data_IF_618563024773
#
_entry.id   IF_618563024773
#
_cell.length_a   1.000
_cell.length_b   1.000
_cell.length_c   1.000
_cell.angle_alpha   90.00
_cell.angle_beta   90.00
_cell.angle_gamma   90.00
#
_symmetry.space_group_name_H-M   'P 1'
#
loop_
_entity.id
_entity.type
_entity.pdbx_description
1 polymer ?
#
# COMPACT_ATOMS: atom_id res chain seq x y z
N UNK A 1 18.41 -21.55 -14.31
CA UNK A 1 17.74 -21.07 -12.92
C UNK A 1 17.49 -22.68 -12.48
N UNK A 2 17.55 -23.00 -11.02
CA UNK A 2 17.06 -24.22 -10.06
C UNK A 2 16.04 -23.33 -8.85
N UNK A 3 15.22 -23.44 -8.99
CA UNK A 3 14.18 -23.24 -7.87
C UNK A 3 14.77 -24.19 -6.80
N UNK A 4 14.56 -25.54 -7.04
CA UNK A 4 14.90 -26.30 -5.67
C UNK A 4 15.55 -26.15 -5.09
N UNK A 5 16.80 -25.41 -5.22
CA UNK A 5 18.03 -24.79 -5.14
C UNK A 5 17.43 -23.66 -4.20
N UNK A 6 16.66 -22.96 -4.41
CA UNK A 6 16.54 -21.36 -4.29
C UNK A 6 17.18 -20.54 -4.66
N UNK A 7 17.86 -20.90 -6.28
CA UNK A 7 18.68 -20.22 -7.30
C UNK A 7 17.23 -19.95 -8.47
N UNK A 8 16.53 -18.38 -8.36
CA UNK A 8 15.62 -18.12 -8.99
C UNK A 8 15.80 -16.47 -9.24
N UNK A 9 15.77 -15.47 -10.42
CA UNK A 9 15.29 -14.17 -10.22
C UNK A 9 13.81 -13.85 -10.59
N UNK A 10 13.61 -12.78 -10.30
CA UNK A 10 12.26 -12.48 -10.51
C UNK A 10 12.50 -11.08 -11.48
N UNK A 11 13.40 -11.00 -11.86
CA UNK A 11 13.48 -9.64 -12.32
C UNK A 11 12.70 -9.08 -13.15
N UNK A 12 12.50 -9.60 -13.87
CA UNK A 12 11.34 -9.12 -14.47
C UNK A 12 9.66 -9.27 -14.68
N UNK A 13 9.91 -9.29 -13.59
CA UNK A 13 8.45 -9.49 -12.75
C UNK A 13 8.12 -7.98 -11.94
N UNK A 14 7.74 -6.72 -12.79
CA UNK A 14 7.49 -5.45 -12.11
C UNK A 14 6.64 -5.04 -11.26
N UNK A 15 5.45 -6.51 -10.89
CA UNK A 15 4.34 -6.14 -9.91
C UNK A 15 5.13 -6.76 -8.45
N UNK A 16 5.08 -5.89 -7.48
CA UNK A 16 5.73 -5.93 -6.43
C UNK A 16 5.12 -7.20 -5.44
N UNK A 17 3.66 -7.17 -5.62
CA UNK A 17 3.09 -7.63 -4.89
C UNK A 17 2.86 -9.37 -5.66
N UNK A 18 3.05 -9.37 -7.01
CA UNK A 18 2.81 -10.28 -7.78
C UNK A 18 4.47 -11.49 -7.35
N UNK A 19 5.43 -10.64 -7.26
CA UNK A 19 7.23 -11.43 -6.62
C UNK A 19 6.63 -11.74 -5.27
N UNK A 20 6.06 -11.13 -4.60
CA UNK A 20 5.34 -11.26 -2.78
C UNK A 20 5.46 -12.79 -2.92
N UNK A 21 3.80 -12.63 -3.96
CA UNK A 21 3.34 -14.03 -4.03
C UNK A 21 4.36 -15.18 -4.47
N UNK A 22 5.01 -15.19 -5.34
CA UNK A 22 5.84 -16.26 -6.28
C UNK A 22 6.61 -16.61 -5.02
N UNK A 23 7.31 -15.86 -4.69
CA UNK A 23 8.66 -16.09 -3.80
C UNK A 23 7.81 -16.68 -2.10
N UNK A 24 6.37 -16.41 -1.77
CA UNK A 24 5.94 -17.20 -0.74
C UNK A 24 5.39 -19.02 -1.79
N UNK A 25 5.28 -18.85 -2.72
CA UNK A 25 4.67 -20.15 -3.30
C UNK A 25 6.01 -20.99 -3.67
N UNK A 26 6.93 -20.39 -4.44
CA UNK A 26 8.08 -21.24 -4.34
C UNK A 26 9.56 -21.21 -3.41
N UNK A 27 8.91 -21.02 -2.04
CA UNK A 27 9.54 -21.18 -0.61
C UNK A 27 10.81 -22.39 -1.01
N UNK A 28 12.27 -21.99 -0.86
CA UNK A 28 12.85 -23.76 -0.26
C UNK A 28 12.81 -24.79 0.44
N UNK A 29 12.05 -24.06 1.49
CA UNK A 29 11.23 -24.95 2.70
C UNK A 29 9.71 -25.34 2.18
N UNK A 30 9.43 -26.58 1.29
CA UNK A 30 7.94 -26.66 1.46
C UNK A 30 7.15 -26.66 2.48
N UNK A 31 7.45 -26.02 3.58
CA UNK A 31 6.90 -26.68 5.08
C UNK A 31 5.95 -24.97 5.37
N UNK A 32 6.93 -23.96 4.13
CA UNK A 32 6.41 -22.59 4.49
C UNK A 32 5.99 -21.93 3.33
N UNK A 33 5.66 -22.67 2.03
CA UNK A 33 4.71 -22.90 0.88
C UNK A 33 3.21 -22.76 1.14
N UNK A 34 2.65 -21.99 0.89
CA UNK A 34 1.04 -21.43 1.03
C UNK A 34 0.28 -22.33 0.48
N UNK A 35 -0.99 -23.38 1.11
CA UNK A 35 -1.83 -23.93 0.19
C UNK A 35 -2.51 -22.97 -0.38
N UNK A 36 -3.12 -23.69 -1.66
CA UNK A 36 -3.97 -22.81 -2.52
C UNK A 36 -5.24 -22.01 -1.55
N UNK A 37 -5.37 -22.34 -1.02
CA UNK A 37 -6.83 -21.15 -0.35
C UNK A 37 -5.95 -20.28 0.68
N UNK A 38 -4.63 -20.43 1.00
CA UNK A 38 -3.88 -18.97 1.21
C UNK A 38 -3.47 -18.29 0.59
N UNK A 39 -2.79 -19.05 -0.77
CA UNK A 39 -2.77 -17.80 -1.95
C UNK A 39 -3.74 -17.03 -2.29
N UNK A 40 -5.25 -17.82 -2.14
CA UNK A 40 -6.18 -16.79 -2.59
C UNK A 40 -6.59 -15.46 -1.65
N UNK A 41 -6.00 -15.19 -0.05
CA UNK A 41 -6.02 -14.54 0.64
C UNK A 41 -5.22 -13.36 0.30
N UNK A 42 -3.77 -13.82 -0.68
CA UNK A 42 -2.81 -12.87 -0.89
C UNK A 42 -3.56 -11.51 -1.22
N UNK A 43 -3.00 -10.17 -1.35
CA UNK A 43 -3.22 -8.61 -1.66
C UNK A 43 -3.23 -9.33 -3.13
N UNK A 44 -2.83 -10.18 -4.25
CA UNK A 44 -2.52 -9.82 -5.50
C UNK A 44 -4.30 -9.98 -6.15
N UNK A 45 -4.47 -10.82 -5.28
CA UNK A 45 -5.83 -11.60 -5.67
C UNK A 45 -7.10 -10.15 -4.95
N UNK A 46 -6.43 -9.50 -4.43
CA UNK A 46 -7.90 -8.31 -3.47
C UNK A 46 -8.20 -7.44 -4.89
N UNK A 47 -9.58 -7.38 -5.01
CA UNK A 47 -10.40 -6.51 -6.02
C UNK A 47 -9.41 -4.87 -5.35
N UNK A 48 -10.15 -4.22 -6.22
CA UNK A 48 -9.61 -2.97 -5.58
C UNK A 48 -10.17 -1.87 -5.60
N UNK A 49 -11.50 -2.26 -4.92
CA UNK A 49 -11.99 -1.71 -3.78
C UNK A 49 -11.37 -2.26 -2.29
N UNK A 50 -11.05 -3.33 -1.78
CA UNK A 50 -10.02 -3.50 -0.85
C UNK A 50 -8.88 -3.05 -0.88
N UNK A 51 -7.94 -2.99 -2.32
CA UNK A 51 -6.98 -2.50 -2.10
C UNK A 51 -6.68 -1.27 -1.37
N UNK A 52 -8.13 -0.45 -1.83
CA UNK A 52 -8.46 1.36 -1.56
C UNK A 52 -8.62 1.13 -0.32
N UNK A 53 -9.27 0.26 0.42
CA UNK A 53 -9.65 -0.37 1.84
C UNK A 53 -8.26 -0.30 2.49
N UNK A 54 -7.49 -1.15 2.41
CA UNK A 54 -6.22 -1.21 2.61
C UNK A 54 -5.39 -0.07 2.97
N UNK A 55 -5.22 0.77 1.96
CA UNK A 55 -4.48 2.06 1.48
C UNK A 55 -5.10 3.13 2.76
N UNK A 56 -6.84 3.02 2.81
CA UNK A 56 -7.19 3.72 3.73
C UNK A 56 -6.81 3.28 5.62
N UNK A 57 -7.07 1.99 5.38
CA UNK A 57 -6.59 1.43 6.80
C UNK A 57 -4.96 2.11 6.95
N UNK A 58 -4.28 2.10 6.35
CA UNK A 58 -2.80 2.42 6.68
C UNK A 58 -3.04 4.06 6.67
N UNK A 59 -3.39 4.83 6.02
CA UNK A 59 -4.07 6.28 6.87
C UNK A 59 -4.68 6.39 7.75
N UNK A 60 -4.85 5.56 8.45
CA UNK A 60 -5.65 5.80 10.01
C UNK A 60 -4.27 5.24 10.91
N UNK A 61 -3.43 4.60 10.11
CA UNK A 61 -2.14 4.12 10.98
C UNK A 61 -1.40 5.49 11.86
N UNK A 62 -0.93 5.75 13.02
CA UNK A 62 -0.57 6.15 14.06
C UNK A 62 0.67 7.06 13.28
N UNK A 63 1.61 6.51 12.35
CA UNK A 63 2.96 7.35 11.12
C UNK A 63 2.04 7.98 10.88
N UNK A 64 1.04 7.66 9.62
CA UNK A 64 0.09 8.37 8.42
C UNK A 64 -0.60 9.70 9.43
N UNK A 65 -1.62 9.18 10.46
CA UNK A 65 -1.74 10.28 11.29
C UNK A 65 -1.53 11.40 11.89
N UNK A 66 0.04 11.18 12.34
CA UNK A 66 1.35 12.20 12.78
C UNK A 66 2.29 12.43 11.50
N UNK A 67 1.99 12.18 10.37
CA UNK A 67 2.38 12.60 8.85
C UNK A 67 3.87 13.68 9.12
N UNK A 68 2.91 14.87 9.82
CA UNK A 68 3.45 15.99 10.06
C UNK A 68 4.68 15.79 10.71
N UNK A 69 4.73 15.07 11.91
CA UNK A 69 5.49 14.76 13.22
C UNK A 69 6.35 13.42 12.97
N UNK A 70 6.73 12.84 11.64
CA UNK A 70 7.04 11.47 11.02
C UNK A 70 8.64 11.50 11.44
N UNK A 71 8.58 10.57 12.06
CA UNK A 71 10.34 9.71 12.33
C UNK A 71 11.50 10.41 11.41
N UNK A 72 12.12 11.32 11.33
CA UNK A 72 13.42 11.04 9.89
C UNK A 72 13.67 9.69 9.36
N UNK A 73 14.15 8.82 9.87
CA UNK A 73 14.02 7.68 9.74
C UNK A 73 13.28 7.01 8.80
N UNK A 74 12.27 6.76 9.21
CA UNK A 74 10.31 6.40 8.59
C UNK A 74 10.57 6.89 7.37
N UNK A 75 10.69 8.71 7.25
CA UNK A 75 10.47 9.19 5.91
C UNK A 75 11.79 8.78 5.43
N UNK A 76 12.46 9.10 5.67
CA UNK A 76 13.76 8.34 4.48
C UNK A 76 13.39 6.73 4.06
N UNK A 77 12.93 5.91 4.51
CA UNK A 77 13.05 4.49 4.07
C UNK A 77 11.58 4.25 3.32
N UNK A 78 10.68 5.74 3.97
CA UNK A 78 9.22 5.58 2.57
C UNK A 78 9.78 6.38 1.56
N UNK A 79 10.60 7.37 1.64
CA UNK A 79 11.23 7.56 0.16
C UNK A 79 11.96 7.08 -0.55
N UNK A 80 12.84 5.95 0.09
CA UNK A 80 13.66 5.10 -0.63
C UNK A 80 12.64 4.09 -1.40
N UNK A 81 11.54 3.62 -0.83
CA UNK A 81 10.49 2.98 -0.98
C UNK A 81 9.79 3.45 -2.39
N UNK A 82 9.37 4.97 -2.77
CA UNK A 82 8.18 6.27 -3.20
C UNK A 82 9.45 5.98 -4.74
N UNK A 83 10.79 6.66 -4.59
CA UNK A 83 11.67 6.67 -5.48
C UNK A 83 11.38 6.26 -6.79
N UNK A 84 11.63 7.34 -7.86
CA UNK A 84 11.00 6.88 -9.16
C UNK A 84 9.40 6.02 -9.22
N UNK A 85 8.61 6.26 -8.43
CA UNK A 85 7.34 5.89 -8.35
C UNK A 85 6.06 6.86 -8.82
N UNK A 86 5.16 6.18 -9.62
CA UNK A 86 4.33 6.91 -9.24
C UNK A 86 3.51 8.26 -8.61
N UNK A 87 4.09 8.38 -7.74
CA UNK A 87 3.01 9.30 -6.25
C UNK A 87 4.58 9.91 -5.91
N UNK A 88 5.51 9.70 -6.06
CA UNK A 88 6.39 10.80 -5.83
C UNK A 88 5.89 12.07 -6.27
N UNK A 89 5.97 12.98 -5.33
CA UNK A 89 5.39 14.60 -5.41
C UNK A 89 4.30 14.95 -5.88
N UNK A 90 3.38 13.33 -4.83
CA UNK A 90 1.95 13.21 -5.51
C UNK A 90 1.04 14.65 -5.57
N UNK A 91 1.13 15.85 -4.40
CA UNK A 91 0.45 16.60 -4.24
C UNK A 91 0.68 17.67 -5.56
N UNK A 92 1.43 17.66 -6.43
CA UNK A 92 1.05 18.17 -7.99
C UNK A 92 0.28 17.19 -9.09
N UNK A 93 0.19 16.39 -8.30
CA UNK A 93 -0.65 15.30 -9.21
C UNK A 93 -1.61 14.83 -9.05
N UNK A 94 -2.23 15.96 -8.03
CA UNK A 94 -3.57 15.58 -7.52
C UNK A 94 -4.83 17.04 -7.66
N UNK A 95 -5.89 17.38 -8.85
CA UNK A 95 -6.58 18.37 -8.87
C UNK A 95 -6.21 19.47 -8.15
N UNK A 96 -5.82 20.25 -8.42
CA UNK A 96 -5.63 21.60 -7.00
C UNK A 96 -7.15 22.11 -6.27
N UNK A 97 -8.59 22.16 -7.16
CA UNK A 97 -9.78 22.35 -6.41
C UNK A 97 -9.55 21.13 -5.50
N UNK A 98 -9.58 19.96 -5.54
CA UNK A 98 -9.29 18.81 -4.55
C UNK A 98 -8.28 19.03 -3.80
N UNK A 99 -7.25 19.13 -4.05
CA UNK A 99 -6.49 19.87 -3.31
C UNK A 99 -6.51 21.21 -1.70
N UNK A 100 -7.20 22.02 -2.55
CA UNK A 100 -7.55 23.21 -1.94
C UNK A 100 -8.89 22.88 -0.84
N UNK A 101 -9.73 22.37 -1.17
CA UNK A 101 -10.94 21.59 -0.67
C UNK A 101 -10.25 20.73 1.08
N UNK A 102 -8.98 19.91 0.49
CA UNK A 102 -8.60 19.11 2.40
C UNK A 102 -7.55 19.93 2.69
N UNK A 103 -6.61 20.65 2.24
CA UNK A 103 -5.78 21.51 3.21
C UNK A 103 -7.01 22.61 3.78
N UNK A 104 -8.04 22.98 3.58
CA UNK A 104 -8.13 24.36 4.28
C UNK A 104 -8.70 23.42 5.74
N UNK A 105 -8.87 22.16 5.76
CA UNK A 105 -9.66 21.83 7.45
C UNK A 105 -8.63 21.67 8.28
N UNK A 106 -7.26 21.07 8.02
CA UNK A 106 -6.46 20.28 9.04
C UNK A 106 -4.52 20.31 8.91
N UNK A 107 -4.77 21.82 8.03
CA UNK A 107 -3.28 22.25 7.93
C UNK A 107 -2.66 21.53 6.55
N UNK A 108 -1.83 22.18 5.59
CA UNK A 108 -1.22 21.59 4.88
C UNK A 108 -0.76 20.12 4.73
N UNK A 109 -1.16 18.93 4.20
CA UNK A 109 -0.17 17.67 4.09
C UNK A 109 1.05 17.61 3.85
N UNK A 110 1.98 17.09 4.47
CA UNK A 110 3.22 16.81 3.88
C UNK A 110 3.25 16.11 2.49
N UNK A 111 4.33 16.79 1.63
CA UNK A 111 4.34 15.76 0.06
C UNK A 111 5.53 14.49 0.21
N UNK A 112 4.72 13.81 1.26
CA UNK A 112 5.35 11.95 1.31
C UNK A 112 4.52 11.36 1.10
N UNK A 113 4.87 10.15 1.16
CA UNK A 113 4.21 8.94 0.90
C UNK A 113 2.85 8.85 2.40
N UNK A 114 3.42 9.63 3.83
CA UNK A 114 2.50 9.19 5.16
C UNK A 114 0.94 10.58 4.70
N UNK A 115 1.34 11.96 4.39
CA UNK A 115 1.07 12.79 3.65
C UNK A 115 -0.21 12.04 2.47
N UNK A 116 -0.17 11.32 2.01
CA UNK A 116 -0.55 10.77 0.64
C UNK A 116 -1.73 9.56 1.17
N UNK A 117 -1.63 8.84 2.37
CA UNK A 117 -2.20 7.98 2.65
C UNK A 117 -3.27 8.32 3.90
N UNK A 118 -2.74 9.38 4.15
CA UNK A 118 -3.08 10.44 5.16
C UNK A 118 -4.51 10.89 4.41
N UNK A 119 -4.22 12.01 3.39
CA UNK A 119 -5.19 12.26 2.40
C UNK A 119 -6.03 11.30 1.81
N UNK A 120 -5.55 10.25 1.17
CA UNK A 120 -6.63 9.15 0.42
C UNK A 120 -7.47 8.78 1.54
N UNK A 121 -7.25 8.91 2.61
CA UNK A 121 -7.85 8.88 3.93
C UNK A 121 -8.80 9.35 4.34
N UNK A 122 -8.69 10.51 4.32
CA UNK A 122 -9.54 11.39 4.38
C UNK A 122 -10.81 11.78 3.54
N UNK A 123 -10.02 11.44 2.00
CA UNK A 123 -11.00 12.11 0.92
C UNK A 123 -12.11 10.61 1.09
N UNK A 124 -11.70 9.63 1.15
CA UNK A 124 -12.54 8.22 1.68
C UNK A 124 -13.34 8.51 2.59
N UNK A 125 -13.25 9.48 3.92
CA UNK A 125 -13.97 9.09 4.74
C UNK A 125 -14.88 10.43 4.86
N UNK A 126 -14.23 12.34 4.67
CA UNK A 126 -15.09 12.82 4.52
C UNK A 126 -15.46 13.90 3.61
N UNK A 127 -15.20 12.79 2.03
CA UNK A 127 -15.43 13.61 0.91
C UNK A 127 -15.66 12.31 -0.20
N UNK A 128 -16.59 11.52 0.11
CA UNK A 128 -17.11 10.35 -0.41
C UNK A 128 -17.46 10.57 -2.05
N UNK A 129 -18.21 11.97 -2.08
CA UNK A 129 -18.18 12.16 -3.05
C UNK A 129 -17.03 12.43 -4.54
N UNK A 130 -16.41 13.15 -3.78
CA UNK A 130 -15.37 14.06 -4.91
C UNK A 130 -13.88 12.85 -5.01
N UNK A 131 -14.55 11.70 -4.01
CA UNK A 131 -13.32 10.16 -4.37
C UNK A 131 -14.18 9.67 -5.27
N UNK A 132 -15.48 9.70 -5.59
CA UNK A 132 -15.44 8.79 -6.42
C UNK A 132 -15.43 9.26 -8.19
N UNK A 133 -14.81 10.70 -7.96
CA UNK A 133 -14.38 11.57 -9.01
C UNK A 133 -13.06 11.21 -9.51
N UNK A 134 -12.06 10.67 -8.29
CA UNK A 134 -10.93 10.30 -8.51
C UNK A 134 -10.56 8.87 -8.14
N UNK A 135 -10.14 8.24 -9.45
CA UNK A 135 -9.34 7.00 -8.93
C UNK A 135 -7.31 6.97 -8.78
N UNK A 136 -7.67 7.12 -7.46
CA UNK A 136 -6.21 6.97 -6.91
C UNK A 136 -5.56 5.71 -7.37
N UNK A 137 -6.33 4.30 -7.94
CA UNK A 137 -5.53 3.32 -8.52
C UNK A 137 -5.12 3.43 -9.71
N UNK A 138 -5.65 4.30 -10.42
CA UNK A 138 -5.24 4.93 -11.80
C UNK A 138 -4.51 5.50 -12.07
N UNK A 139 -4.33 6.33 -11.29
CA UNK A 139 -3.46 7.46 -10.87
C UNK A 139 -2.18 7.19 -10.66
N UNK A 140 -2.00 6.55 -9.76
CA UNK A 140 -0.82 6.23 -9.09
C UNK A 140 -0.73 4.25 -8.67
N UNK A 141 -0.90 3.49 -9.80
CA UNK A 141 -0.66 2.16 -10.53
C UNK A 141 0.58 1.23 -9.11
N UNK A 142 1.60 1.94 -9.03
CA UNK A 142 1.96 1.29 -7.79
C UNK A 142 2.81 1.59 -6.80
N UNK A 143 1.57 2.51 -6.21
CA UNK A 143 1.28 3.14 -4.71
C UNK A 143 1.07 1.73 -3.57
N UNK A 144 -0.32 0.64 -4.28
CA UNK A 144 -0.74 -0.19 -3.46
C UNK A 144 0.50 -1.22 -3.21
N UNK A 145 1.21 -1.48 -4.04
CA UNK A 145 2.79 -2.27 -3.93
C UNK A 145 3.74 -1.82 -3.31
N UNK A 146 3.71 -0.70 -3.37
CA UNK A 146 4.55 0.02 -2.23
C UNK A 146 4.39 0.11 -1.04
N UNK A 147 3.16 0.19 -0.73
CA UNK A 147 2.96 0.53 0.42
C UNK A 147 2.80 -0.87 1.46
N UNK A 148 2.01 -1.93 0.45
CA UNK A 148 1.96 -3.05 0.77
C UNK A 148 3.41 -3.40 1.48
N UNK A 149 4.22 -3.73 0.27
CA UNK A 149 5.62 -4.29 0.69
C UNK A 149 6.26 -3.65 1.61
N UNK A 150 6.42 -2.30 1.90
CA UNK A 150 6.97 -1.36 3.31
C UNK A 150 6.32 -2.26 4.43
N UNK A 151 4.85 -2.04 4.25
CA UNK A 151 4.30 -2.49 5.91
C UNK A 151 4.45 -4.09 5.80
N UNK A 152 4.99 -4.64 5.05
CA UNK A 152 4.85 -6.01 5.13
C UNK A 152 6.66 -5.95 5.69
N UNK A 153 7.44 -5.65 5.55
CA UNK A 153 8.80 -5.50 5.87
C UNK A 153 8.65 -4.72 7.06
N UNK A 154 7.82 -4.06 7.60
CA UNK A 154 8.00 -3.32 8.94
C UNK A 154 6.93 -4.08 10.00
N UNK A 155 6.39 -5.36 9.42
CA UNK A 155 5.30 -6.00 10.23
C UNK A 155 4.07 -5.32 10.60
N UNK A 156 3.66 -4.25 9.93
CA UNK A 156 2.24 -3.41 9.84
C UNK A 156 1.02 -4.14 10.00
N UNK A 157 1.16 -5.45 8.72
CA UNK A 157 0.30 -5.65 8.50
C UNK A 157 0.24 -6.99 9.26
N UNK A 158 0.62 -7.24 10.79
CA UNK A 158 0.18 -8.18 11.62
C UNK A 158 -0.85 -7.12 12.86
N UNK A 159 -1.05 -5.86 12.43
CA UNK A 159 -1.30 -5.12 13.20
C UNK A 159 -2.97 -5.38 13.10
N UNK A 160 -3.39 -5.73 15.23
CA UNK A 160 -4.89 -5.60 15.20
C UNK A 160 -5.89 -4.92 14.05
N UNK A 161 -5.54 -4.11 13.25
CA UNK A 161 -6.18 -3.05 12.74
C UNK A 161 -5.95 -3.79 11.51
N UNK A 162 -4.82 -4.17 10.81
CA UNK A 162 -5.24 -4.75 9.47
C UNK A 162 -4.64 -6.55 9.38
N UNK A 163 -4.55 -6.60 10.36
CA UNK A 163 -4.05 -8.24 11.00
C UNK A 163 -5.88 -8.73 9.56
N UNK A 164 -7.19 -8.22 10.10
CA UNK A 164 -8.12 -8.65 9.85
C UNK A 164 -8.62 -8.93 7.86
N UNK A 165 -7.63 -7.91 7.41
CA UNK A 165 -7.66 -7.69 5.72
C UNK A 165 -7.33 -8.98 5.20
N UNK A 166 -6.48 -9.93 6.29
CA UNK A 166 -5.78 -11.38 5.34
C UNK A 166 -6.61 -11.89 5.83
N UNK A 167 -7.33 -12.37 6.33
CA UNK A 167 -8.20 -13.52 6.69
C UNK A 167 -9.42 -13.92 5.60
N UNK A 168 -9.42 -15.36 5.79
CA UNK A 168 -10.09 -15.91 4.19
C UNK A 168 -11.20 -15.94 3.96
N UNK A 169 -12.08 -15.24 5.53
CA UNK A 169 -13.75 -15.00 5.17
C UNK A 169 -14.08 -14.47 4.27
N UNK A 170 -13.37 -12.69 4.02
CA UNK A 170 -13.99 -12.00 2.98
C UNK A 170 -13.72 -12.21 1.62
N UNK A 171 -13.73 -14.14 1.13
CA UNK A 171 -13.60 -14.45 0.07
C UNK A 171 -14.93 -14.91 -0.56
N UNK A 172 -16.10 -14.82 0.20
CA UNK A 172 -17.34 -15.64 -0.02
C UNK A 172 -18.72 -15.05 -0.77
#
# INVERSE_FOLDING_TARGET
MNIFQGKYTLEHVDDEVAKDLIEWMINKDPAKRPKVGDTLAHPYFWPEERRVEYLRKIGNEKEAENCRKAEPELLHALDQCAEGRSFTEWKSKIPPELMEKLDSKKKAYPDNTLGLLRFIRNLHEDYTEDADCVDMMKMFPDLFGCVYKFAKKRDWNSRSSLKKMFDREDLR
#
